data_IF_613743279563
#
_entry.id   IF_613743279563
#
_cell.length_a   1.000
_cell.length_b   1.000
_cell.length_c   1.000
_cell.angle_alpha   90.00
_cell.angle_beta   90.00
_cell.angle_gamma   90.00
#
_symmetry.space_group_name_H-M   'P 1'
#
loop_
_entity.id
_entity.type
_entity.pdbx_description
1 polymer ?
#
# COMPACT_ATOMS: atom_id res chain seq x y z
N UNK A 1 -59.90 -13.04 -28.48
CA UNK A 1 -58.70 -11.69 -28.46
C UNK A 1 -58.79 -11.07 -26.98
N UNK A 2 -57.86 -12.25 -26.04
CA UNK A 2 -57.72 -11.39 -24.78
C UNK A 2 -55.88 -12.10 -24.22
N UNK A 3 -55.57 -11.69 -23.79
CA UNK A 3 -53.78 -12.19 -23.32
C UNK A 3 -53.74 -12.83 -22.62
N UNK A 4 -52.15 -13.69 -22.86
CA UNK A 4 -51.45 -14.10 -21.60
C UNK A 4 -50.33 -13.32 -21.41
N UNK A 5 -50.59 -13.54 -19.90
CA UNK A 5 -49.99 -13.14 -18.91
C UNK A 5 -48.43 -13.96 -18.80
N UNK A 6 -47.04 -13.71 -18.29
CA UNK A 6 -46.31 -14.77 -17.85
C UNK A 6 -46.29 -15.11 -16.38
N UNK A 7 -46.83 -16.10 -15.84
CA UNK A 7 -46.57 -16.64 -14.34
C UNK A 7 -45.10 -16.48 -14.20
N UNK A 8 -44.46 -16.42 -12.96
CA UNK A 8 -43.40 -16.00 -12.40
C UNK A 8 -42.82 -17.27 -11.56
N UNK A 9 -42.78 -18.27 -11.31
CA UNK A 9 -42.31 -19.61 -10.48
C UNK A 9 -41.54 -18.79 -8.81
N UNK A 10 -41.78 -18.83 -7.31
CA UNK A 10 -40.93 -19.01 -6.93
C UNK A 10 -39.98 -19.83 -6.51
N UNK A 11 -38.67 -20.00 -6.28
CA UNK A 11 -37.97 -20.75 -6.52
C UNK A 11 -37.53 -20.24 -4.50
N UNK A 12 -37.60 -20.98 -3.60
CA UNK A 12 -37.44 -21.12 -2.16
C UNK A 12 -36.16 -21.57 -2.18
N UNK A 13 -35.29 -20.72 -1.25
CA UNK A 13 -34.31 -20.37 -0.69
C UNK A 13 -34.29 -21.36 0.72
N UNK A 14 -33.75 -22.70 0.89
CA UNK A 14 -33.65 -23.41 1.82
C UNK A 14 -32.20 -23.21 2.49
N UNK A 15 -32.44 -22.74 3.89
CA UNK A 15 -31.06 -22.78 4.28
C UNK A 15 -30.77 -23.77 5.03
N UNK A 16 -29.38 -24.70 4.98
CA UNK A 16 -28.47 -25.41 5.97
C UNK A 16 -27.33 -24.86 5.38
N UNK A 17 -26.82 -24.09 5.54
CA UNK A 17 -25.09 -24.41 6.24
C UNK A 17 -24.74 -24.30 7.78
N UNK A 18 -24.10 -25.88 8.48
CA UNK A 18 -24.01 -25.77 9.86
C UNK A 18 -22.61 -25.46 9.58
N UNK A 19 -22.28 -25.05 11.08
CA UNK A 19 -20.94 -24.21 10.96
C UNK A 19 -20.06 -25.44 11.92
N UNK A 20 -18.59 -25.91 12.12
CA UNK A 20 -17.98 -26.80 11.91
C UNK A 20 -17.62 -26.04 13.36
N UNK A 21 -17.75 -26.48 14.56
CA UNK A 21 -16.94 -26.06 15.61
C UNK A 21 -15.77 -26.55 15.29
N UNK A 22 -14.46 -25.60 15.70
CA UNK A 22 -12.80 -26.21 16.28
C UNK A 22 -13.09 -25.59 17.16
N UNK A 23 -13.01 -26.64 18.35
CA UNK A 23 -12.30 -26.51 20.00
C UNK A 23 -10.49 -25.59 20.30
N UNK A 24 -10.51 -24.79 20.55
CA UNK A 24 -8.82 -24.71 21.06
C UNK A 24 -9.25 -23.79 22.51
N UNK A 25 -8.95 -24.02 23.39
CA UNK A 25 -8.64 -23.03 24.96
C UNK A 25 -8.52 -22.13 25.27
N UNK A 26 -9.46 -21.65 26.80
CA UNK A 26 -9.27 -20.02 27.16
C UNK A 26 -8.05 -19.34 27.69
N UNK A 27 -8.67 -18.47 27.42
CA UNK A 27 -7.68 -17.03 28.08
C UNK A 27 -8.49 -16.40 28.69
N UNK A 28 -8.41 -16.10 30.22
CA UNK A 28 -9.48 -14.90 31.27
C UNK A 28 -9.24 -13.92 30.85
N UNK A 29 -10.52 -13.25 30.37
CA UNK A 29 -10.87 -11.62 30.70
C UNK A 29 -10.25 -11.36 31.86
N UNK A 30 -9.26 -10.41 32.13
CA UNK A 30 -8.80 -9.40 33.56
C UNK A 30 -9.18 -8.80 33.70
N UNK A 31 -10.91 -8.19 34.12
CA UNK A 31 -11.23 -6.61 33.75
C UNK A 31 -10.56 -5.98 35.40
N UNK A 32 -9.64 -5.13 35.26
CA UNK A 32 -9.38 -4.88 36.21
C UNK A 32 -9.13 -2.98 35.41
N UNK A 33 -10.06 -1.88 36.62
CA UNK A 33 -10.08 -1.38 37.23
C UNK A 33 -9.50 0.43 36.34
N UNK A 34 -10.21 0.95 36.45
CA UNK A 34 -9.25 2.63 36.03
C UNK A 34 -8.93 3.11 36.97
N UNK A 35 -7.51 3.61 36.45
CA UNK A 35 -6.89 4.85 37.99
C UNK A 35 -7.43 6.25 36.94
N UNK A 36 -7.30 6.94 37.88
CA UNK A 36 -7.72 8.52 37.73
C UNK A 36 -6.12 9.23 37.02
N UNK A 37 -6.98 9.73 36.07
CA UNK A 37 -5.88 10.77 35.48
C UNK A 37 -5.47 12.25 36.26
N UNK A 38 -4.42 12.06 36.32
CA UNK A 38 -3.58 13.39 37.27
C UNK A 38 -2.46 14.40 36.17
N UNK A 39 -3.90 15.33 35.69
CA UNK A 39 -2.99 16.04 34.99
C UNK A 39 -1.99 17.15 35.25
N UNK A 40 -0.68 17.22 35.30
CA UNK A 40 0.68 18.05 35.66
C UNK A 40 1.76 18.17 34.16
N UNK A 41 1.30 19.84 33.55
CA UNK A 41 2.32 20.17 33.17
C UNK A 41 3.20 20.21 31.83
N UNK A 42 3.40 21.42 31.40
CA UNK A 42 4.35 21.98 30.82
C UNK A 42 4.22 21.86 28.92
N UNK A 43 4.12 22.12 28.24
CA UNK A 43 5.24 22.64 26.84
C UNK A 43 6.50 22.39 26.49
N UNK A 44 6.76 21.90 25.83
CA UNK A 44 7.70 21.73 24.54
C UNK A 44 8.17 21.14 23.27
N UNK A 45 8.55 21.69 22.32
CA UNK A 45 7.98 20.45 20.95
C UNK A 45 8.77 19.84 20.23
N UNK A 46 8.77 18.75 20.16
CA UNK A 46 9.62 18.25 19.32
C UNK A 46 8.73 17.12 18.55
N UNK A 47 8.64 16.99 17.34
CA UNK A 47 7.85 15.59 16.32
C UNK A 47 8.46 13.99 16.88
N UNK A 48 7.61 13.94 17.94
CA UNK A 48 7.99 11.81 18.11
C UNK A 48 6.68 11.42 17.61
N UNK A 49 7.17 10.07 16.47
CA UNK A 49 6.25 9.20 15.96
C UNK A 49 6.19 8.16 17.07
N UNK A 50 5.01 8.52 17.99
CA UNK A 50 4.78 7.14 18.93
C UNK A 50 4.69 5.51 18.30
N UNK A 51 5.99 4.79 18.57
CA UNK A 51 5.93 3.48 18.28
C UNK A 51 5.70 3.01 19.68
N UNK A 52 4.51 2.08 19.99
CA UNK A 52 4.01 1.32 20.80
C UNK A 52 5.33 0.30 21.95
N UNK A 53 5.86 1.08 22.95
CA UNK A 53 6.30 0.61 23.92
C UNK A 53 6.99 1.38 25.29
N UNK A 54 5.87 1.18 26.10
CA UNK A 54 6.72 2.40 27.13
C UNK A 54 7.77 2.69 27.53
N UNK A 55 8.75 3.39 26.89
CA UNK A 55 10.08 4.02 27.18
C UNK A 55 11.53 3.50 25.98
N UNK A 56 11.19 3.53 24.90
CA UNK A 56 11.92 3.05 24.11
C UNK A 56 11.97 4.17 22.39
N UNK A 57 12.04 5.09 23.11
CA UNK A 57 12.13 6.07 21.65
C UNK A 57 13.82 6.05 20.84
N UNK A 58 13.38 5.47 19.35
CA UNK A 58 14.71 5.32 18.40
C UNK A 58 14.49 6.18 17.59
N UNK A 59 15.81 7.23 18.14
CA UNK A 59 15.95 8.12 17.23
C UNK A 59 16.69 7.22 16.00
N UNK A 60 16.71 7.99 14.87
CA UNK A 60 17.12 7.59 13.80
C UNK A 60 18.59 7.73 14.08
N UNK A 61 19.57 6.93 13.37
CA UNK A 61 21.16 6.76 13.20
C UNK A 61 21.44 8.12 12.10
N UNK A 62 22.52 8.34 12.12
CA UNK A 62 23.23 8.91 10.89
C UNK A 62 22.88 8.61 9.66
N UNK A 63 22.83 7.27 9.16
CA UNK A 63 22.56 6.83 8.44
C UNK A 63 20.47 6.80 7.80
N UNK A 64 20.23 6.81 9.21
CA UNK A 64 19.00 6.98 8.78
C UNK A 64 18.65 8.22 8.27
N UNK A 65 19.15 9.33 8.62
CA UNK A 65 18.71 10.88 8.70
C UNK A 65 19.70 10.97 6.95
N UNK A 66 20.90 10.44 7.08
CA UNK A 66 20.88 10.15 5.51
C UNK A 66 20.37 10.27 4.08
N UNK A 67 19.51 8.87 4.77
CA UNK A 67 18.87 8.66 4.09
C UNK A 67 16.93 8.99 3.87
N UNK A 68 17.15 9.67 5.01
CA UNK A 68 15.52 10.24 4.66
C UNK A 68 15.78 11.73 4.05
N UNK A 69 17.04 12.54 4.18
CA UNK A 69 17.09 13.86 3.28
C UNK A 69 17.88 13.68 1.88
N UNK A 70 18.33 12.28 1.44
CA UNK A 70 18.56 11.92 -0.26
C UNK A 70 17.31 11.17 -0.36
N UNK A 71 15.94 10.78 0.02
CA UNK A 71 15.16 10.44 -0.36
C UNK A 71 14.21 11.92 -0.27
N UNK A 72 13.75 12.40 0.47
CA UNK A 72 13.20 13.96 0.17
C UNK A 72 13.94 14.84 -1.14
N UNK A 73 15.05 14.46 -1.27
CA UNK A 73 15.62 15.56 -2.65
C UNK A 73 15.03 14.91 -3.64
N UNK A 74 15.35 13.13 -3.66
CA UNK A 74 15.74 12.57 -5.38
C UNK A 74 14.27 13.05 -6.20
N UNK A 75 14.81 13.53 -7.32
CA UNK A 75 14.04 13.73 -8.32
C UNK A 75 14.92 13.13 -9.45
N UNK A 76 14.10 11.96 -10.19
CA UNK A 76 14.73 11.55 -11.83
C UNK A 76 13.90 12.32 -12.69
N UNK A 77 14.48 12.89 -13.60
CA UNK A 77 13.75 13.61 -14.64
C UNK A 77 14.57 13.24 -15.88
N UNK A 78 13.59 12.63 -17.12
CA UNK A 78 14.01 12.66 -18.53
C UNK A 78 13.62 12.75 -19.77
N UNK A 79 13.44 12.92 -21.02
CA UNK A 79 12.80 12.14 -22.22
C UNK A 79 12.22 10.70 -22.14
N UNK A 80 11.39 10.04 -22.15
CA UNK A 80 10.94 8.94 -22.23
C UNK A 80 9.55 9.11 -23.62
N UNK A 81 10.11 8.32 -25.01
CA UNK A 81 9.12 7.83 -25.72
C UNK A 81 8.12 9.22 -26.85
N UNK A 82 8.91 10.50 -26.50
CA UNK A 82 8.37 11.33 -26.83
C UNK A 82 7.60 12.55 -25.81
N UNK A 83 7.70 12.35 -24.76
CA UNK A 83 7.45 13.16 -23.34
C UNK A 83 8.20 12.85 -22.48
N UNK A 84 7.84 13.48 -21.57
CA UNK A 84 9.03 13.59 -20.08
C UNK A 84 8.55 12.81 -18.92
N UNK A 85 9.30 11.66 -18.65
CA UNK A 85 8.52 11.29 -17.05
C UNK A 85 10.03 11.79 -15.98
N UNK A 86 8.95 12.35 -14.79
CA UNK A 86 9.58 12.44 -13.41
C UNK A 86 8.98 11.09 -12.39
N UNK A 87 10.40 11.50 -12.02
CA UNK A 87 10.32 9.92 -10.89
C UNK A 87 10.74 10.65 -9.28
N UNK A 88 9.60 10.88 -8.20
CA UNK A 88 10.16 11.19 -7.22
C UNK A 88 9.30 9.80 -5.91
N UNK A 89 9.72 10.22 -4.83
CA UNK A 89 8.68 9.93 -3.65
C UNK A 89 7.50 10.06 -3.68
N UNK A 90 6.45 9.25 -2.82
CA UNK A 90 5.00 9.46 -3.01
C UNK A 90 4.61 10.26 -2.37
N UNK A 91 3.72 11.67 -2.48
CA UNK A 91 2.98 12.20 -1.89
C UNK A 91 2.00 11.90 -1.22
N UNK A 92 1.25 12.60 -0.35
CA UNK A 92 0.03 11.63 -0.28
C UNK A 92 -1.19 11.95 -0.33
N UNK A 93 -1.50 13.26 -1.52
CA UNK A 93 -2.17 13.26 -2.36
C UNK A 93 -2.56 12.29 -3.86
N UNK A 94 -1.38 11.22 -3.77
CA UNK A 94 -1.42 10.28 -4.65
C UNK A 94 -1.31 8.51 -4.45
N UNK A 95 -2.09 8.69 -3.38
CA UNK A 95 -1.97 7.06 -2.65
C UNK A 95 -3.39 6.37 -3.60
N UNK A 96 -4.53 7.17 -3.64
CA UNK A 96 -5.79 6.38 -4.44
C UNK A 96 -5.32 6.14 -5.95
N UNK A 97 -4.57 7.04 -6.53
CA UNK A 97 -4.32 6.46 -8.00
C UNK A 97 -3.03 5.51 -7.93
N UNK A 98 -1.83 5.31 -6.94
CA UNK A 98 -0.96 4.21 -6.80
C UNK A 98 -1.78 3.19 -6.31
N UNK A 99 -2.60 3.10 -5.47
CA UNK A 99 -3.61 2.03 -4.86
C UNK A 99 -4.01 1.02 -5.98
N UNK A 100 -4.62 1.75 -6.97
CA UNK A 100 -5.68 1.31 -8.30
C UNK A 100 -4.56 0.56 -9.33
N UNK A 101 -3.31 1.40 -9.62
CA UNK A 101 -2.64 0.98 -10.50
C UNK A 101 -2.08 -0.52 -10.36
N UNK A 102 -1.40 -0.77 -8.49
CA UNK A 102 -1.12 -1.80 -8.40
C UNK A 102 -2.23 -3.13 -8.08
N UNK A 103 -3.09 -2.56 -8.18
CA UNK A 103 -4.07 -4.02 -7.65
C UNK A 103 -4.85 -3.96 -9.40
N UNK A 104 -4.75 -3.20 -10.24
CA UNK A 104 -5.27 -4.07 -11.45
C UNK A 104 -4.10 -4.16 -11.88
N UNK A 105 -3.06 -4.38 -12.02
CA UNK A 105 -1.48 -4.50 -12.41
C UNK A 105 -1.01 -5.89 -11.43
N UNK A 106 -1.58 -6.30 -10.67
CA UNK A 106 -1.51 -7.83 -9.88
C UNK A 106 -2.91 -8.59 -10.19
N UNK A 107 -4.25 -8.06 -10.30
CA UNK A 107 -4.79 -8.97 -10.92
C UNK A 107 -4.76 -9.49 -12.37
N UNK A 108 -3.84 -8.35 -12.79
CA UNK A 108 -3.63 -9.03 -14.54
C UNK A 108 -2.42 -10.04 -14.24
N UNK A 109 -1.33 -9.60 -13.24
CA UNK A 109 -0.16 -10.97 -13.29
C UNK A 109 -0.70 -12.12 -12.53
N UNK A 110 -1.79 -11.97 -11.95
CA UNK A 110 -2.17 -13.62 -11.75
C UNK A 110 -3.46 -13.77 -12.55
N UNK A 111 -3.62 -13.50 -13.35
CA UNK A 111 -4.65 -14.02 -14.35
C UNK A 111 -5.99 -13.88 -13.58
N UNK A 112 -6.44 -13.47 -13.06
CA UNK A 112 -7.46 -13.05 -12.16
C UNK A 112 -8.57 -11.92 -12.89
N UNK A 113 -9.94 -12.51 -12.51
CA UNK A 113 -11.18 -11.46 -13.20
C UNK A 113 -10.50 -10.43 -12.82
N UNK A 114 -11.54 -9.03 -13.42
CA UNK A 114 -10.97 -7.78 -13.13
C UNK A 114 -12.23 -7.21 -12.06
N UNK A 115 -13.43 -8.11 -11.36
CA UNK A 115 -14.09 -8.07 -10.05
C UNK A 115 -13.37 -7.98 -9.22
N UNK A 116 -12.17 -8.82 -9.04
CA UNK A 116 -11.99 -8.74 -7.37
C UNK A 116 -10.40 -7.46 -7.40
N UNK A 117 -10.70 -6.63 -8.75
CA UNK A 117 -9.82 -5.25 -8.54
C UNK A 117 -10.66 -4.46 -7.05
N UNK A 118 -11.57 -4.16 -6.79
CA UNK A 118 -12.21 -3.54 -5.63
C UNK A 118 -11.73 -4.51 -4.38
N UNK A 119 -11.80 -5.49 -4.13
CA UNK A 119 -11.02 -6.31 -2.84
C UNK A 119 -9.23 -5.85 -2.78
N UNK A 120 -9.05 -6.18 -4.04
CA UNK A 120 -7.47 -5.90 -3.80
C UNK A 120 -6.89 -4.60 -3.93
N UNK A 121 -7.68 -3.25 -4.19
CA UNK A 121 -7.47 -2.38 -4.04
C UNK A 121 -7.96 -2.03 -2.40
N UNK A 122 -8.64 -2.25 -1.31
CA UNK A 122 -8.66 -2.78 -0.09
C UNK A 122 -7.60 -3.48 0.52
N UNK A 123 -7.42 -3.90 0.16
CA UNK A 123 -5.65 -4.74 1.05
C UNK A 123 -4.45 -4.10 0.82
N UNK A 124 -4.24 -3.48 -0.49
CA UNK A 124 -2.99 -3.13 -1.13
C UNK A 124 -3.24 -1.10 -0.34
N UNK A 125 -4.69 -0.61 0.12
CA UNK A 125 -4.79 0.34 0.68
C UNK A 125 -3.66 0.28 1.81
N UNK A 126 -4.30 -0.88 3.07
CA UNK A 126 -3.37 -0.79 3.88
C UNK A 126 -2.05 -0.87 4.11
N UNK A 127 -1.68 -2.16 2.62
CA UNK A 127 -0.22 -2.27 2.26
C UNK A 127 0.38 -0.60 2.59
N UNK A 128 0.49 0.01 1.53
CA UNK A 128 0.90 1.24 1.37
C UNK A 128 0.70 2.54 2.20
N UNK A 129 -0.39 1.98 2.80
CA UNK A 129 -0.58 2.80 3.94
C UNK A 129 0.65 2.46 5.14
N UNK A 130 1.02 1.01 5.47
CA UNK A 130 2.32 0.73 6.05
C UNK A 130 2.94 0.83 5.89
N UNK A 131 3.93 0.98 3.91
CA UNK A 131 4.95 1.04 3.60
C UNK A 131 5.20 2.91 4.06
N UNK A 132 4.15 3.86 4.08
CA UNK A 132 4.52 5.61 4.33
C UNK A 132 5.34 5.62 5.51
N UNK A 133 5.13 4.69 6.61
CA UNK A 133 5.62 4.36 8.07
C UNK A 133 6.73 3.53 8.33
N UNK A 134 7.45 3.40 7.01
CA UNK A 134 8.58 3.06 7.43
C UNK A 134 9.81 3.74 6.85
N UNK A 135 9.69 5.24 6.53
CA UNK A 135 10.61 6.60 6.40
C UNK A 135 11.26 5.97 7.53
N UNK A 136 12.52 6.39 7.16
CA UNK A 136 13.47 6.40 5.77
C UNK A 136 13.90 4.77 5.70
N UNK A 137 13.45 3.48 5.57
CA UNK A 137 14.31 2.23 5.91
C UNK A 137 13.30 1.67 4.37
N UNK A 138 12.04 2.18 4.35
CA UNK A 138 11.43 2.29 2.75
C UNK A 138 11.06 3.18 2.16
N UNK A 139 10.59 3.16 1.08
CA UNK A 139 10.00 4.15 0.01
C UNK A 139 9.33 4.22 -0.94
N UNK A 140 8.32 4.33 -1.73
CA UNK A 140 7.62 4.11 -3.00
C UNK A 140 7.69 5.55 -3.53
N UNK A 141 8.33 4.78 -4.87
CA UNK A 141 8.78 6.24 -5.88
C UNK A 141 7.75 5.86 -6.99
N UNK A 142 7.18 6.78 -7.06
CA UNK A 142 6.00 7.31 -8.42
C UNK A 142 6.74 8.13 -9.48
N UNK A 143 6.57 7.63 -10.92
CA UNK A 143 6.55 8.26 -12.13
C UNK A 143 5.57 8.48 -12.79
N UNK A 144 5.36 10.08 -12.50
CA UNK A 144 4.33 10.73 -13.81
C UNK A 144 4.75 11.50 -14.87
N UNK A 145 4.50 10.61 -15.81
CA UNK A 145 4.55 10.91 -17.77
C UNK A 145 3.92 12.28 -18.15
N UNK A 146 3.94 13.04 -19.00
CA UNK A 146 3.69 13.99 -19.13
C UNK A 146 4.29 14.03 -20.48
N UNK A 147 3.07 13.86 -21.92
CA UNK A 147 2.95 14.24 -23.17
C UNK A 147 2.48 15.58 -23.41
N UNK A 148 3.61 15.69 -24.67
CA UNK A 148 3.34 17.28 -25.06
C UNK A 148 1.87 17.74 -24.97
N UNK A 149 1.36 18.59 -24.07
CA UNK A 149 -0.19 19.19 -24.06
C UNK A 149 -0.91 18.27 -23.33
N UNK A 150 -0.68 17.90 -22.22
CA UNK A 150 -1.63 16.85 -21.47
C UNK A 150 -0.80 17.07 -20.16
N UNK A 151 -2.11 17.17 -18.76
CA UNK A 151 -1.49 17.46 -17.70
C UNK A 151 -0.48 15.81 -17.29
N UNK A 152 0.52 16.18 -16.08
CA UNK A 152 0.97 15.16 -15.68
C UNK A 152 0.02 13.99 -15.42
N UNK A 153 0.53 12.33 -15.87
CA UNK A 153 -0.75 11.48 -15.33
C UNK A 153 0.64 10.25 -14.59
N UNK A 154 0.11 9.73 -13.64
CA UNK A 154 0.72 8.38 -12.75
C UNK A 154 1.19 7.36 -13.82
N UNK A 155 2.32 7.42 -14.15
CA UNK A 155 2.43 6.22 -15.28
C UNK A 155 3.42 5.00 -14.70
N UNK A 156 3.74 5.41 -13.32
CA UNK A 156 4.34 3.96 -13.28
C UNK A 156 4.48 4.00 -11.38
N UNK A 157 4.91 3.10 -10.59
CA UNK A 157 5.29 2.74 -9.26
C UNK A 157 6.20 1.88 -8.84
N UNK A 158 7.16 1.62 -8.20
CA UNK A 158 8.33 1.52 -7.89
C UNK A 158 8.24 1.05 -5.69
N UNK A 159 8.48 0.26 -5.33
CA UNK A 159 8.61 0.08 -4.28
C UNK A 159 10.13 -0.04 -3.53
N UNK A 160 11.00 0.57 -2.88
CA UNK A 160 12.66 0.41 -2.74
C UNK A 160 12.29 0.37 -1.18
N UNK A 161 13.03 -0.92 -0.54
CA UNK A 161 13.48 -1.27 1.09
C UNK A 161 15.11 -1.01 1.17
N UNK A 162 15.42 -0.87 2.06
CA UNK A 162 17.13 -0.15 1.89
C UNK A 162 17.63 -0.89 3.05
N UNK A 163 16.60 -1.43 3.90
CA UNK A 163 17.49 -2.57 4.76
C UNK A 163 16.42 -3.64 5.64
N UNK A 164 16.27 -4.38 6.46
CA UNK A 164 15.55 -5.58 7.26
C UNK A 164 14.40 -4.47 7.68
N UNK A 165 14.55 -3.49 8.04
CA UNK A 165 13.14 -2.64 8.81
C UNK A 165 12.52 -2.15 7.40
N UNK A 166 12.63 -1.84 6.81
CA UNK A 166 11.83 -1.87 5.74
C UNK A 166 11.61 -3.05 4.72
N UNK A 167 12.05 -4.05 5.10
CA UNK A 167 11.68 -5.23 4.69
C UNK A 167 10.45 -5.68 4.43
N UNK A 168 9.91 -6.15 3.39
CA UNK A 168 8.35 -6.94 3.15
C UNK A 168 8.73 -8.30 3.77
N UNK A 169 7.88 -8.22 5.04
CA UNK A 169 7.57 -9.68 5.99
C UNK A 169 6.35 -10.42 5.25
N UNK A 170 5.56 -9.95 4.34
CA UNK A 170 4.67 -10.91 4.13
C UNK A 170 4.55 -11.92 2.80
N UNK A 171 4.91 -13.23 3.14
CA UNK A 171 4.73 -13.77 1.69
C UNK A 171 3.94 -14.10 0.91
N UNK A 172 3.88 -14.44 -0.71
CA UNK A 172 5.40 -14.80 -1.08
C UNK A 172 6.19 -14.29 -1.90
N UNK A 173 6.52 -12.80 -1.10
CA UNK A 173 8.02 -11.85 -2.09
C UNK A 173 9.15 -12.64 -1.04
N UNK A 174 9.99 -13.01 -2.05
CA UNK A 174 11.20 -13.57 -1.49
C UNK A 174 12.00 -12.80 -0.98
N UNK A 175 12.27 -13.59 0.07
CA UNK A 175 13.39 -13.25 1.45
C UNK A 175 14.45 -11.84 0.74
N UNK A 176 14.47 -10.94 0.75
CA UNK A 176 15.63 -10.15 0.21
C UNK A 176 17.14 -10.30 0.86
N UNK A 177 17.71 -10.50 0.63
CA UNK A 177 19.11 -10.46 1.52
C UNK A 177 19.17 -9.69 2.25
N UNK A 178 19.49 -9.92 3.48
CA UNK A 178 19.67 -9.04 5.15
C UNK A 178 20.35 -8.19 4.41
N UNK A 179 20.02 -6.84 5.25
CA UNK A 179 20.17 -5.38 4.93
C UNK A 179 20.89 -4.73 3.75
N UNK A 180 20.46 -5.73 2.59
CA UNK A 180 20.48 -5.14 1.06
C UNK A 180 19.30 -4.46 0.58
N UNK A 181 19.25 -3.12 -0.42
CA UNK A 181 17.81 -2.72 -0.86
C UNK A 181 17.71 -3.69 -1.80
N UNK A 182 16.33 -4.02 -1.88
CA UNK A 182 15.39 -4.72 -2.91
C UNK A 182 14.56 -3.75 -3.65
N UNK A 183 13.76 -4.35 -4.84
CA UNK A 183 13.10 -3.60 -5.60
C UNK A 183 12.08 -4.11 -5.37
N UNK A 184 10.49 -4.12 -5.14
CA UNK A 184 9.68 -4.60 -5.56
C UNK A 184 8.36 -3.62 -6.07
N UNK A 185 7.38 -4.79 -5.93
CA UNK A 185 5.47 -3.71 -6.43
C UNK A 185 5.73 -2.95 -7.57
N UNK A 186 6.35 -2.77 -8.46
CA UNK A 186 6.40 -2.52 -9.74
C UNK A 186 5.32 -2.44 -10.53
N UNK A 187 4.75 -1.08 -10.82
CA UNK A 187 3.78 -1.26 -11.77
C UNK A 187 3.27 -0.34 -12.73
N UNK A 188 3.31 -0.09 -13.93
CA UNK A 188 3.31 0.67 -15.24
C UNK A 188 2.08 0.59 -15.60
N UNK A 189 1.28 1.64 -15.91
CA UNK A 189 0.10 1.56 -17.17
C UNK A 189 0.31 1.22 -17.70
N UNK A 190 -1.23 0.38 -18.43
CA UNK A 190 -0.87 -0.73 -19.57
C UNK A 190 -0.75 0.30 -20.69
N UNK A 191 -0.92 1.83 -21.27
CA UNK A 191 -0.89 1.85 -22.39
C UNK A 191 0.94 2.43 -22.47
N UNK A 192 1.76 2.53 -21.50
CA UNK A 192 3.21 3.20 -21.16
C UNK A 192 4.11 1.57 -21.04
N UNK A 193 3.77 0.76 -21.57
CA UNK A 193 4.79 -0.90 -21.24
C UNK A 193 5.20 -0.96 -22.41
N UNK A 194 4.91 -0.32 -23.85
CA UNK A 194 5.26 -0.13 -24.37
C UNK A 194 5.24 1.20 -25.45
N UNK A 195 5.81 2.15 -25.43
CA UNK A 195 5.57 2.74 -26.53
C UNK A 195 5.64 2.10 -27.85
N UNK A 196 4.90 2.63 -28.82
CA UNK A 196 5.01 1.87 -30.13
C UNK A 196 6.00 1.20 -30.58
N UNK A 197 6.18 -0.14 -31.13
CA UNK A 197 6.99 -0.50 -32.27
C UNK A 197 8.34 0.14 -32.24
N UNK A 198 9.34 -0.44 -31.52
CA UNK A 198 10.65 -0.59 -32.28
C UNK A 198 10.60 -2.27 -33.32
#
# INVERSE_FOLDING_TARGET
MAAAVPSFLPLSLDSSLRPMLISSSSVLINRSRFPSISLSSTRSAAGAIEASTPGRVVFLDDLGLYRLQTIDKYKREGPLGGGWLEIRPMEDGEIDPIIQLLSESFIESMGMPPRYVPLLTFIVRQYVMGRRLLLPHAVMLVGFYRDDGKEPELACTAEISFDSFGANVAPPTPLPPKDCPYICNMAVKKDLRSSNGL
#
